data_IF_832529460429
#
_entry.id   IF_832529460429
#
_cell.length_a   1.000
_cell.length_b   1.000
_cell.length_c   1.000
_cell.angle_alpha   90.00
_cell.angle_beta   90.00
_cell.angle_gamma   90.00
#
_symmetry.space_group_name_H-M   'P 1'
#
loop_
_entity.id
_entity.type
_entity.pdbx_description
1 polymer ?
#
# COMPACT_ATOMS: atom_id res chain seq x y z
N UNK A 1 20.64 -6.08 -9.81
CA UNK A 1 19.82 -5.35 -9.12
C UNK A 1 18.06 -5.50 -8.82
N UNK A 2 17.41 -6.09 -10.25
CA UNK A 2 16.10 -6.67 -9.52
C UNK A 2 16.05 -7.60 -8.99
N UNK A 3 17.06 -8.76 -9.32
CA UNK A 3 17.06 -9.79 -8.55
C UNK A 3 17.23 -9.73 -6.76
N UNK A 4 17.99 -8.27 -6.39
CA UNK A 4 18.11 -8.61 -5.15
C UNK A 4 17.11 -7.72 -4.49
N UNK A 5 16.92 -6.70 -5.19
CA UNK A 5 15.55 -5.94 -4.93
C UNK A 5 14.32 -7.39 -4.52
N UNK A 6 14.26 -8.33 -5.38
CA UNK A 6 13.09 -8.83 -5.00
C UNK A 6 12.98 -9.81 -3.86
N UNK A 7 14.03 -10.35 -3.62
CA UNK A 7 14.75 -11.26 -2.62
C UNK A 7 14.61 -10.85 -1.25
N UNK A 8 15.10 -9.09 -1.23
CA UNK A 8 15.11 -8.37 0.09
C UNK A 8 13.70 -8.07 0.11
N UNK A 9 12.73 -7.76 -0.91
CA UNK A 9 11.16 -7.72 -0.69
C UNK A 9 10.62 -9.10 0.11
N UNK A 10 11.31 -10.42 -0.93
CA UNK A 10 10.36 -11.61 -0.21
C UNK A 10 10.76 -11.69 1.47
N UNK A 11 11.85 -11.83 1.83
CA UNK A 11 12.36 -11.84 2.79
C UNK A 11 11.85 -10.77 3.80
N UNK A 12 11.35 -9.39 3.66
CA UNK A 12 10.43 -8.85 4.58
C UNK A 12 9.54 -8.78 4.46
N UNK A 13 8.75 -9.70 2.89
CA UNK A 13 7.35 -10.33 3.66
C UNK A 13 7.59 -11.97 4.24
N UNK A 14 8.03 -12.69 4.53
CA UNK A 14 8.31 -13.50 5.07
C UNK A 14 8.47 -13.15 6.59
N UNK A 15 9.64 -12.22 6.78
CA UNK A 15 9.85 -11.40 8.16
C UNK A 15 8.14 -11.27 9.24
N UNK A 16 7.68 -10.70 8.35
CA UNK A 16 6.37 -10.18 8.96
C UNK A 16 5.59 -11.17 9.17
N UNK A 17 5.02 -12.40 8.11
CA UNK A 17 4.52 -12.93 8.21
C UNK A 17 4.92 -14.10 9.73
N UNK A 18 6.03 -14.45 9.90
CA UNK A 18 6.39 -14.80 10.99
C UNK A 18 6.06 -14.28 12.26
N UNK A 19 5.92 -12.88 12.60
CA UNK A 19 6.25 -11.72 13.30
C UNK A 19 4.86 -11.43 13.63
N UNK A 20 3.42 -11.84 12.61
CA UNK A 20 2.20 -11.94 13.04
C UNK A 20 2.14 -13.36 13.51
N UNK A 21 2.77 -14.33 13.25
CA UNK A 21 2.09 -15.37 13.68
C UNK A 21 2.76 -15.93 15.54
N UNK A 22 3.99 -15.39 15.43
CA UNK A 22 4.34 -15.35 16.78
C UNK A 22 3.65 -14.50 17.70
N UNK A 23 3.85 -13.19 17.31
CA UNK A 23 3.03 -12.73 18.37
C UNK A 23 1.90 -12.85 18.65
N UNK A 24 1.12 -13.30 17.55
CA UNK A 24 -0.56 -13.96 17.57
C UNK A 24 -0.35 -15.22 18.69
N UNK A 25 0.67 -15.74 18.64
CA UNK A 25 0.67 -17.03 19.44
C UNK A 25 0.91 -16.59 21.42
N UNK A 26 1.39 -15.91 20.98
CA UNK A 26 2.88 -15.74 22.60
C UNK A 26 2.28 -14.44 23.18
N UNK A 27 1.55 -13.12 22.46
CA UNK A 27 1.02 -11.98 23.21
C UNK A 27 -0.46 -12.18 23.85
N UNK A 28 -0.91 -12.08 24.61
CA UNK A 28 -2.07 -12.06 25.66
C UNK A 28 -2.81 -10.73 25.78
N UNK A 29 -1.96 -9.61 24.95
CA UNK A 29 -2.63 -8.03 25.13
C UNK A 29 -3.20 -8.10 23.73
N UNK A 30 -4.26 -7.44 24.46
CA UNK A 30 -5.85 -6.77 23.35
C UNK A 30 -4.99 -5.74 22.10
N UNK A 31 -4.05 -4.90 22.84
CA UNK A 31 -3.41 -4.00 21.93
C UNK A 31 -2.61 -4.61 20.98
N UNK A 32 -2.01 -5.90 20.80
CA UNK A 32 -1.78 -6.73 19.85
C UNK A 32 -2.56 -7.43 18.81
N UNK A 33 -3.78 -7.54 19.04
CA UNK A 33 -4.89 -8.03 18.28
C UNK A 33 -5.17 -7.31 17.76
N UNK A 34 -6.07 -5.87 18.25
CA UNK A 34 -6.21 -4.74 17.25
C UNK A 34 -5.03 -4.25 16.52
N UNK A 35 -3.79 -4.32 16.73
CA UNK A 35 -2.47 -4.08 15.41
C UNK A 35 -2.87 -4.95 14.45
N UNK A 36 -2.46 -6.09 15.15
CA UNK A 36 -2.99 -6.90 13.60
C UNK A 36 -4.37 -6.67 12.72
N UNK A 37 -5.36 -6.74 13.52
CA UNK A 37 -6.51 -6.92 13.15
C UNK A 37 -6.96 -5.37 11.87
N UNK A 38 -6.45 -4.66 12.02
CA UNK A 38 -6.10 -2.89 12.08
C UNK A 38 -5.10 -3.18 10.81
N UNK A 39 -3.82 -3.81 10.60
CA UNK A 39 -3.10 -4.03 9.64
C UNK A 39 -3.59 -4.65 8.47
N UNK A 40 -3.86 -5.54 9.11
CA UNK A 40 -4.80 -6.64 7.91
C UNK A 40 -5.91 -6.04 7.08
N UNK A 41 -6.48 -5.29 7.73
CA UNK A 41 -8.21 -4.31 7.30
C UNK A 41 -7.53 -3.24 6.49
N UNK A 42 -6.27 -2.36 6.88
CA UNK A 42 -5.79 -1.41 6.20
C UNK A 42 -4.86 -2.14 5.32
N UNK A 43 -4.22 -3.29 4.76
CA UNK A 43 -4.09 -4.22 4.22
C UNK A 43 -4.63 -4.45 2.84
N UNK A 44 -6.15 -4.61 3.12
CA UNK A 44 -6.89 -5.18 2.15
C UNK A 44 -7.80 -3.89 1.67
N UNK A 45 -7.74 -2.95 2.17
CA UNK A 45 -8.63 -1.83 1.56
C UNK A 45 -7.33 -1.24 0.87
N UNK A 46 -6.53 -1.19 0.95
CA UNK A 46 -5.49 -0.08 -0.47
C UNK A 46 -5.42 -1.67 -1.27
N UNK A 47 -5.06 -2.81 -0.99
CA UNK A 47 -5.02 -3.98 -1.87
C UNK A 47 -6.20 -4.07 -2.85
N UNK A 48 -7.84 -4.07 -1.92
CA UNK A 48 -9.05 -3.46 -3.07
C UNK A 48 -9.41 -2.69 -3.83
N UNK A 49 -8.78 -1.46 -3.27
CA UNK A 49 -9.27 -0.11 -3.79
C UNK A 49 -8.01 -0.06 -5.25
N UNK A 50 -7.34 -0.58 -5.09
CA UNK A 50 -5.85 -0.69 -6.33
C UNK A 50 -6.33 -1.44 -7.30
N UNK A 51 -7.54 -2.09 -6.97
CA UNK A 51 -8.28 -3.04 -8.34
C UNK A 51 -9.10 -2.17 -9.30
N UNK A 52 -9.15 -0.77 -8.80
CA UNK A 52 -9.90 0.49 -9.93
C UNK A 52 -8.85 0.95 -11.01
N UNK A 53 -7.55 0.55 -10.90
CA UNK A 53 -6.50 0.71 -11.99
C UNK A 53 -6.96 -0.56 -12.90
N UNK A 54 -7.37 -1.69 -12.78
CA UNK A 54 -7.91 -2.47 -13.34
C UNK A 54 -9.12 -2.62 -14.10
N UNK A 55 -10.06 -2.68 -13.20
CA UNK A 55 -11.19 -2.24 -13.90
C UNK A 55 -12.35 -1.30 -14.47
N UNK A 56 -11.36 -0.18 -13.86
CA UNK A 56 -12.62 0.85 -13.96
C UNK A 56 -11.95 1.60 -15.72
N UNK A 57 -12.89 2.02 -16.02
CA UNK A 57 -12.83 3.25 -17.25
C UNK A 57 -12.60 4.34 -17.00
N UNK A 58 -12.45 4.99 -15.88
CA UNK A 58 -12.02 6.10 -15.11
C UNK A 58 -10.73 6.71 -15.71
N UNK A 59 -10.57 8.02 -15.68
CA UNK A 59 -9.00 8.61 -16.19
C UNK A 59 -8.33 8.59 -15.06
N UNK A 60 -7.17 8.25 -15.28
CA UNK A 60 -5.67 7.98 -14.25
C UNK A 60 -6.01 9.03 -12.73
N UNK A 61 -5.94 9.84 -13.11
CA UNK A 61 -6.79 11.45 -12.50
C UNK A 61 -7.69 11.09 -11.13
N UNK A 62 -8.49 10.01 -11.58
CA UNK A 62 -9.76 10.09 -10.53
C UNK A 62 -9.07 8.64 -9.80
N UNK A 63 -8.81 7.81 -10.58
CA UNK A 63 -8.41 6.27 -10.02
C UNK A 63 -7.81 6.29 -8.73
N UNK A 64 -6.28 7.75 -9.07
CA UNK A 64 -5.69 8.17 -8.43
C UNK A 64 -6.60 8.49 -6.74
N UNK A 65 -6.74 9.61 -7.04
CA UNK A 65 -7.70 10.27 -5.72
C UNK A 65 -8.76 9.35 -4.97
N UNK A 66 -9.17 8.69 -5.96
CA UNK A 66 -9.91 7.35 -5.16
C UNK A 66 -9.14 6.40 -4.41
N UNK A 67 -8.13 6.11 -4.89
CA UNK A 67 -7.05 5.05 -4.34
C UNK A 67 -6.53 5.74 -2.96
N UNK A 68 -5.76 7.11 -3.22
CA UNK A 68 -5.66 7.97 -2.00
C UNK A 68 -6.50 8.04 -1.05
N UNK A 69 -7.51 8.59 -1.42
CA UNK A 69 -8.84 8.72 -0.82
C UNK A 69 -8.94 7.82 0.70
N UNK A 70 -9.39 6.91 0.13
CA UNK A 70 -9.98 5.60 0.48
C UNK A 70 -8.68 4.73 1.71
N UNK A 71 -7.34 5.19 1.37
CA UNK A 71 -6.52 4.53 1.70
C UNK A 71 -5.77 5.55 2.62
N UNK A 72 -6.10 7.01 3.00
CA UNK A 72 -5.52 7.98 3.97
C UNK A 72 -7.12 7.64 5.48
N UNK A 73 -8.24 7.44 4.56
CA UNK A 73 -9.19 7.58 5.43
C UNK A 73 -9.05 6.25 6.19
N UNK A 74 -8.64 5.06 5.76
CA UNK A 74 -7.96 3.81 6.07
C UNK A 74 -7.37 3.73 6.94
N UNK A 75 -6.03 4.32 7.07
CA UNK A 75 -5.16 5.05 8.01
C UNK A 75 -5.52 5.75 9.31
N UNK A 76 -6.23 6.73 9.04
CA UNK A 76 -6.66 7.73 9.64
C UNK A 76 -7.62 6.44 11.21
N UNK A 77 -8.58 6.18 10.73
CA UNK A 77 -9.10 4.89 11.18
C UNK A 77 -8.03 4.20 12.07
N UNK A 78 -7.64 3.28 11.73
CA UNK A 78 -6.43 2.62 11.86
C UNK A 78 -5.57 3.29 13.10
N UNK A 79 -4.97 4.59 12.84
CA UNK A 79 -4.05 5.37 13.80
C UNK A 79 -4.92 5.51 14.70
N UNK A 80 -6.69 5.82 14.83
CA UNK A 80 -7.37 6.06 16.04
C UNK A 80 -7.54 4.92 16.74
N UNK A 81 -7.65 3.20 15.88
CA UNK A 81 -8.14 2.98 16.75
C UNK A 81 -7.25 2.17 17.59
N UNK A 82 -5.49 2.35 17.10
CA UNK A 82 -4.56 2.20 17.55
C UNK A 82 -4.10 2.95 18.67
N UNK A 83 -4.72 4.15 18.90
CA UNK A 83 -4.16 5.05 19.57
C UNK A 83 -2.73 5.60 19.51
N UNK A 84 -2.37 5.52 17.74
CA UNK A 84 -0.76 6.05 17.65
C UNK A 84 -0.80 7.90 17.74
N UNK A 85 -1.72 8.22 17.35
CA UNK A 85 -1.51 9.85 17.54
C UNK A 85 -2.81 10.34 17.85
N UNK A 86 -2.54 11.61 18.69
CA UNK A 86 -3.59 12.57 19.07
C UNK A 86 -4.43 13.16 17.80
N UNK A 87 -5.69 12.97 18.18
CA UNK A 87 -6.40 13.64 16.48
C UNK A 87 -6.63 15.16 17.25
N UNK A 88 -5.58 15.87 16.84
CA UNK A 88 -5.31 17.61 16.98
C UNK A 88 -4.88 17.55 15.49
N UNK A 89 -5.83 19.16 15.38
CA UNK A 89 -5.58 19.60 14.40
C UNK A 89 -4.42 19.50 13.62
N UNK A 90 -3.05 19.65 14.26
CA UNK A 90 -1.94 20.20 14.00
C UNK A 90 -1.16 18.50 13.62
N UNK A 91 -1.54 17.83 14.32
CA UNK A 91 -1.18 16.09 14.09
C UNK A 91 -1.90 15.81 13.09
N UNK A 92 -3.21 15.71 13.20
CA UNK A 92 -3.97 15.19 11.88
C UNK A 92 -3.19 15.85 10.29
N UNK A 93 -3.01 17.09 10.23
CA UNK A 93 -2.04 17.85 9.21
C UNK A 93 -0.74 16.85 8.88
N UNK A 94 -0.32 17.06 9.80
CA UNK A 94 1.55 15.88 9.71
C UNK A 94 0.81 14.59 9.10
N UNK A 95 0.14 13.98 9.49
CA UNK A 95 -0.01 12.41 9.34
C UNK A 95 -0.75 12.44 7.97
N UNK A 96 -1.29 13.90 7.25
CA UNK A 96 -1.92 13.56 6.03
C UNK A 96 -0.81 13.81 5.03
N UNK A 97 -0.07 14.97 5.40
CA UNK A 97 1.36 14.83 4.71
C UNK A 97 1.97 14.01 4.66
N UNK A 98 2.52 13.51 5.63
CA UNK A 98 3.41 12.52 5.46
C UNK A 98 3.06 11.22 4.89
N UNK A 99 1.68 11.02 5.11
CA UNK A 99 0.77 10.06 4.02
C UNK A 99 1.14 9.99 2.82
N UNK A 100 0.20 11.20 2.68
CA UNK A 100 0.98 11.79 0.80
C UNK A 100 1.95 11.64 -0.03
N UNK A 101 2.93 12.11 0.66
CA UNK A 101 4.65 12.00 0.85
C UNK A 101 4.88 10.29 0.29
N UNK A 102 4.80 9.33 1.20
CA UNK A 102 5.09 8.35 1.60
C UNK A 102 3.78 7.94 -0.22
N UNK A 103 3.08 7.78 -0.12
CA UNK A 103 1.91 7.37 -1.16
C UNK A 103 2.47 7.85 -2.42
N UNK A 104 2.75 8.46 -2.91
CA UNK A 104 2.95 9.61 -3.77
C UNK A 104 4.19 8.77 -4.50
N UNK A 105 5.54 9.11 -3.44
CA UNK A 105 6.36 8.24 -4.17
C UNK A 105 6.37 6.69 -3.89
N UNK A 106 5.77 6.14 -3.21
CA UNK A 106 5.02 4.82 -3.98
C UNK A 106 4.25 4.66 -5.20
N UNK A 107 3.41 5.01 -5.31
CA UNK A 107 2.63 5.42 -6.11
C UNK A 107 3.82 5.61 -7.58
N UNK A 108 4.33 6.63 -7.73
CA UNK A 108 5.07 6.82 -8.14
C UNK A 108 6.25 5.97 -9.16
N UNK A 109 6.87 5.34 -8.38
CA UNK A 109 7.67 3.74 -8.39
C UNK A 109 6.50 3.50 -9.17
N UNK A 110 5.46 2.66 -8.61
CA UNK A 110 5.01 1.76 -9.43
C UNK A 110 4.10 2.21 -10.67
N UNK A 111 3.61 3.47 -11.09
CA UNK A 111 3.86 4.36 -12.28
C UNK A 111 4.95 3.93 -13.74
N UNK A 112 6.36 4.32 -12.86
CA UNK A 112 7.33 4.21 -14.18
C UNK A 112 7.75 2.49 -13.94
N UNK A 113 7.43 1.90 -13.13
CA UNK A 113 7.57 0.73 -13.81
C UNK A 113 6.63 -0.35 -14.85
N UNK A 114 5.47 0.13 -14.10
CA UNK A 114 4.34 -0.26 -14.95
C UNK A 114 4.43 0.29 -16.47
N UNK A 115 4.39 1.45 -16.86
CA UNK A 115 4.72 2.42 -18.16
C UNK A 115 5.97 1.47 -18.78
N UNK A 116 6.93 1.10 -18.09
CA UNK A 116 8.25 0.23 -18.69
C UNK A 116 7.81 -0.76 -18.81
N UNK A 117 7.29 -1.59 -18.63
CA UNK A 117 6.49 -3.01 -18.19
C UNK A 117 5.62 -2.74 -19.79
N UNK A 118 4.80 -2.26 -19.98
CA UNK A 118 4.12 -1.79 -21.20
C UNK A 118 4.70 -1.47 -22.26
N UNK A 119 5.68 -0.67 -21.99
CA UNK A 119 6.94 -0.23 -23.31
C UNK A 119 7.28 -1.52 -23.72
N UNK A 120 7.84 -2.59 -22.89
CA UNK A 120 8.63 -3.59 -23.80
C UNK A 120 7.42 -4.16 -23.79
N UNK A 121 6.71 -5.03 -23.57
CA UNK A 121 5.09 -5.65 -24.07
C UNK A 121 4.90 -5.54 -26.00
N UNK A 122 4.47 -3.98 -25.25
CA UNK A 122 4.68 -3.27 -27.04
C UNK A 122 5.35 -3.71 -28.03
N UNK A 123 6.51 -2.94 -28.22
CA UNK A 123 7.89 -3.70 -28.86
C UNK A 123 7.87 -4.76 -29.07
N UNK A 124 8.01 -5.64 -28.16
CA UNK A 124 7.90 -7.34 -28.60
C UNK A 124 6.25 -7.76 -29.81
N UNK A 125 5.52 -7.06 -29.17
CA UNK A 125 4.37 -6.97 -30.80
C UNK A 125 4.51 -6.51 -31.29
N UNK A 126 5.32 -5.28 -31.46
CA UNK A 126 5.57 -4.86 -33.04
C UNK A 126 6.36 -5.86 -33.73
N UNK A 127 7.67 -6.03 -33.05
CA UNK A 127 8.76 -7.68 -33.56
C UNK A 127 8.12 -8.24 -34.18
N UNK A 128 7.01 -9.00 -33.08
CA UNK A 128 6.27 -10.18 -34.31
C UNK A 128 5.36 -9.70 -35.49
N UNK A 129 4.79 -8.55 -35.51
CA UNK A 129 4.22 -8.27 -36.66
C UNK A 129 4.79 -8.42 -37.93
N UNK A 130 5.98 -8.02 -37.83
CA UNK A 130 7.04 -7.77 -39.10
C UNK A 130 7.64 -9.15 -39.30
#
# INVERSE_FOLDING_TARGET
MKNILNAISQSVSLAIIIWVIMGAIYTEDWSYVTMLGSVMFFGAVIGGTSAIYQYSAWPLLAKVSVHFTVSLLAFILMGYANHWFPLTGQVLVSVIVYFALIFFAIWTCYYFYNRHKINQINQQLKKKKD
#
